data_IF_026167365673
#
_entry.id   IF_026167365673
#
_cell.length_a   1.000
_cell.length_b   1.000
_cell.length_c   1.000
_cell.angle_alpha   90.00
_cell.angle_beta   90.00
_cell.angle_gamma   90.00
#
_symmetry.space_group_name_H-M   'P 1'
#
loop_
_entity.id
_entity.type
_entity.pdbx_description
1 polymer ?
#
# COMPACT_ATOMS: atom_id res chain seq x y z
N UNK A 1 17.19 -3.19 8.19
CA UNK A 1 16.46 -4.56 8.65
C UNK A 1 17.00 -5.86 7.92
N UNK A 2 17.26 -6.92 8.72
CA UNK A 2 17.68 -8.22 7.07
C UNK A 2 16.31 -8.73 5.94
N UNK A 3 16.66 -9.19 5.49
CA UNK A 3 15.79 -9.38 4.21
C UNK A 3 14.56 -10.35 4.80
N UNK A 4 15.04 -11.64 5.45
CA UNK A 4 14.62 -12.44 6.53
C UNK A 4 12.76 -12.00 6.98
N UNK A 5 13.40 -11.21 7.82
CA UNK A 5 12.53 -10.00 8.69
C UNK A 5 11.85 -9.27 7.95
N UNK A 6 12.43 -8.55 6.70
CA UNK A 6 11.42 -7.80 5.40
C UNK A 6 10.43 -8.74 5.43
N UNK A 7 10.44 -9.80 4.67
CA UNK A 7 9.72 -11.16 3.99
C UNK A 7 8.90 -11.40 5.30
N UNK A 8 9.23 -11.23 6.36
CA UNK A 8 8.30 -12.19 7.67
C UNK A 8 7.35 -11.07 7.69
N UNK A 9 7.55 -9.56 7.65
CA UNK A 9 6.30 -8.49 8.09
C UNK A 9 5.61 -8.36 6.69
N UNK A 10 6.45 -8.70 5.20
CA UNK A 10 5.17 -8.68 4.16
C UNK A 10 4.13 -9.55 4.32
N UNK A 11 4.34 -11.03 4.81
CA UNK A 11 3.73 -12.31 5.23
C UNK A 11 2.75 -11.76 5.65
N UNK A 12 2.80 -11.48 7.15
CA UNK A 12 2.19 -11.07 8.12
C UNK A 12 1.27 -10.17 8.32
N UNK A 13 1.44 -8.62 6.94
CA UNK A 13 0.88 -7.73 6.71
C UNK A 13 -0.05 -8.43 5.64
N UNK A 14 0.05 -9.34 4.92
CA UNK A 14 -0.81 -10.20 3.68
C UNK A 14 -1.86 -10.67 4.86
N UNK A 15 -1.50 -11.86 5.55
CA UNK A 15 -2.35 -12.52 6.00
C UNK A 15 -3.52 -11.52 6.89
N UNK A 16 -2.99 -10.28 7.25
CA UNK A 16 -4.02 -9.73 8.22
C UNK A 16 -5.19 -8.59 7.34
N UNK A 17 -3.94 -7.92 6.13
CA UNK A 17 -4.99 -7.36 5.54
C UNK A 17 -6.05 -8.64 4.56
N UNK A 18 -6.14 -9.61 4.97
CA UNK A 18 -6.97 -10.93 4.20
C UNK A 18 -6.54 -10.85 2.72
N UNK A 19 -5.56 -10.41 2.19
CA UNK A 19 -5.51 -10.40 0.74
C UNK A 19 -5.52 -11.57 0.00
N UNK A 20 -6.12 -12.69 -0.46
CA UNK A 20 -6.11 -13.42 -1.12
C UNK A 20 -4.86 -13.74 -2.30
N UNK A 21 -4.36 -14.89 -3.09
CA UNK A 21 -3.87 -14.58 -4.17
C UNK A 21 -4.93 -14.41 -4.95
N UNK A 22 -5.81 -14.60 -5.03
CA UNK A 22 -6.90 -14.35 -6.42
C UNK A 22 -7.41 -12.62 -6.51
N UNK A 23 -7.11 -11.96 -5.26
CA UNK A 23 -7.67 -10.87 -5.35
C UNK A 23 -6.73 -9.99 -6.97
N UNK A 24 -7.70 -9.02 -7.16
CA UNK A 24 -7.06 -8.49 -8.57
C UNK A 24 -6.15 -7.55 -7.72
N UNK A 25 -5.66 -7.33 -6.99
CA UNK A 25 -4.42 -6.39 -6.56
C UNK A 25 -3.12 -7.51 -5.95
N UNK A 26 -3.69 -9.04 -5.52
CA UNK A 26 -2.42 -9.74 -5.91
C UNK A 26 -1.80 -9.94 -6.85
N UNK A 27 -0.07 -9.63 -7.08
CA UNK A 27 0.76 -9.19 -6.15
C UNK A 27 1.43 -8.44 -5.55
N UNK A 28 0.84 -7.26 -5.69
CA UNK A 28 0.96 -5.79 -5.39
C UNK A 28 1.14 -5.69 -3.96
N UNK A 29 2.08 -5.99 -3.72
CA UNK A 29 3.18 -6.05 -2.33
C UNK A 29 4.68 -5.82 -2.31
N UNK A 30 4.95 -4.63 -1.55
CA UNK A 30 6.43 -4.30 -1.56
C UNK A 30 6.87 -3.83 -0.22
N UNK A 31 7.44 -4.33 0.07
CA UNK A 31 8.41 -3.41 0.87
C UNK A 31 9.47 -2.45 0.20
N UNK A 32 9.37 -1.29 1.04
CA UNK A 32 9.63 -0.29 0.73
C UNK A 32 11.43 0.34 1.12
N UNK A 33 12.03 1.17 0.49
CA UNK A 33 13.48 1.47 1.13
C UNK A 33 13.74 2.03 2.39
N UNK A 34 12.26 2.62 3.09
CA UNK A 34 12.74 2.95 4.45
C UNK A 34 11.78 1.92 5.31
N UNK A 35 11.60 0.49 4.99
CA UNK A 35 11.36 -0.34 5.07
C UNK A 35 9.44 -0.51 5.83
N UNK A 36 8.57 -0.24 5.28
CA UNK A 36 7.30 0.22 5.47
C UNK A 36 6.81 -0.77 4.69
N UNK A 37 5.54 -1.24 4.40
CA UNK A 37 4.76 -2.31 3.70
C UNK A 37 4.10 -0.91 2.46
N UNK A 38 4.47 -1.42 1.16
CA UNK A 38 3.32 -0.68 0.11
C UNK A 38 2.27 -1.80 -0.62
N UNK A 39 1.14 -1.68 -0.98
CA UNK A 39 -0.12 -2.53 -1.23
C UNK A 39 -1.15 -1.70 -2.06
N UNK A 40 -1.51 -2.40 -2.96
CA UNK A 40 -2.80 -2.10 -3.77
C UNK A 40 -3.93 -2.97 -3.19
N UNK A 41 -4.96 -1.87 -2.97
CA UNK A 41 -6.63 -2.42 -2.69
C UNK A 41 -7.33 -2.70 -3.41
N UNK A 42 -8.18 -3.26 -4.08
CA UNK A 42 -9.88 -2.80 -4.15
C UNK A 42 -10.57 -1.68 -3.82
N UNK A 43 -10.93 -1.08 -3.75
CA UNK A 43 -12.16 -0.14 -2.75
C UNK A 43 -13.17 -0.16 -3.51
N UNK A 44 -14.95 0.21 -2.75
CA UNK A 44 -16.14 0.09 -3.49
C UNK A 44 -16.05 0.59 -5.08
N UNK A 45 -15.11 1.54 -5.40
CA UNK A 45 -15.47 2.74 -6.55
C UNK A 45 -14.02 2.71 -7.20
N UNK A 46 -13.00 2.29 -6.01
CA UNK A 46 -11.84 3.04 -7.08
C UNK A 46 -10.28 2.10 -6.42
N UNK A 47 -9.23 2.15 -6.61
CA UNK A 47 -8.05 1.37 -6.50
C UNK A 47 -7.14 2.05 -5.28
N UNK A 48 -7.05 1.85 -4.14
CA UNK A 48 -6.15 2.56 -2.79
C UNK A 48 -4.87 1.62 -2.99
N UNK A 49 -3.82 2.58 -3.52
CA UNK A 49 -2.42 2.92 -3.07
C UNK A 49 -2.41 2.96 -1.58
N UNK A 50 -1.54 1.67 -1.06
CA UNK A 50 -1.82 2.10 0.52
C UNK A 50 -0.50 2.01 0.95
N UNK A 51 0.51 3.37 1.63
CA UNK A 51 1.43 3.20 2.05
C UNK A 51 1.88 3.87 3.06
N UNK A 52 2.83 2.40 4.15
CA UNK A 52 2.62 2.45 5.37
C UNK A 52 2.21 1.78 6.38
N UNK A 53 1.90 0.39 5.29
CA UNK A 53 1.03 -0.55 6.17
C UNK A 53 1.52 -1.32 7.20
N UNK A 54 1.51 -1.78 8.07
CA UNK A 54 2.00 -2.48 9.33
C UNK A 54 1.19 -4.10 9.45
N UNK A 55 1.14 -4.27 10.93
CA UNK A 55 1.11 -5.30 10.99
C UNK A 55 -0.18 -5.06 12.18
N UNK A 56 -0.15 -3.64 12.31
CA UNK A 56 -1.08 -3.03 13.66
C UNK A 56 -2.47 -2.06 12.12
N UNK A 57 -1.48 -1.44 11.37
CA UNK A 57 -2.24 -0.28 10.56
C UNK A 57 -2.33 -0.81 9.18
N UNK A 58 -3.69 -0.88 8.44
CA UNK A 58 -3.61 -0.72 7.07
C UNK A 58 -2.73 0.85 6.29
N UNK A 59 -2.51 1.56 6.82
CA UNK A 59 -1.81 2.32 6.04
C UNK A 59 -1.16 3.32 7.03
N UNK A 60 -0.53 4.42 6.37
CA UNK A 60 -0.10 5.59 7.18
C UNK A 60 -0.71 6.61 5.81
N UNK A 61 -0.03 6.71 4.74
CA UNK A 61 -0.81 7.02 3.64
C UNK A 61 -1.74 6.40 2.63
N UNK A 62 -2.89 7.00 2.24
CA UNK A 62 -3.81 6.61 0.88
C UNK A 62 -3.78 7.16 -0.32
N UNK A 63 -3.35 6.84 -0.77
CA UNK A 63 -4.04 6.90 -2.31
C UNK A 63 -5.19 6.53 -3.40
N UNK A 64 -6.36 7.18 -3.70
CA UNK A 64 -7.26 6.90 -4.52
C UNK A 64 -7.29 6.83 -5.91
N UNK A 65 -7.18 6.27 -6.77
CA UNK A 65 -6.94 5.97 -8.03
C UNK A 65 -8.81 5.30 -8.65
N UNK A 66 -9.11 5.78 -9.59
CA UNK A 66 -10.20 5.54 -10.11
C UNK A 66 -10.05 4.21 -11.13
N UNK A 67 -8.68 4.02 -11.75
CA UNK A 67 -8.01 3.22 -12.62
C UNK A 67 -7.01 2.23 -12.44
N UNK A 68 -7.24 1.63 -12.47
CA UNK A 68 -6.10 0.04 -11.82
C UNK A 68 -4.74 0.47 -12.30
N UNK A 69 -4.34 0.71 -13.56
CA UNK A 69 -3.27 0.74 -14.13
C UNK A 69 -2.61 2.24 -13.87
N UNK A 70 -3.04 3.13 -13.33
CA UNK A 70 -2.29 4.13 -12.94
C UNK A 70 -2.20 3.87 -11.21
N UNK A 71 -2.84 3.00 -10.71
CA UNK A 71 -2.68 2.79 -9.12
C UNK A 71 -1.42 1.61 -9.23
N UNK A 72 -1.25 1.15 -10.62
CA UNK A 72 -0.26 0.21 -10.59
C UNK A 72 1.57 1.26 -10.75
N UNK A 73 1.03 2.15 -11.83
CA UNK A 73 2.17 2.90 -12.01
C UNK A 73 2.53 3.93 -10.66
N UNK A 74 1.53 3.88 -9.91
CA UNK A 74 1.95 5.09 -8.60
C UNK A 74 3.03 4.00 -7.98
N UNK A 75 2.34 2.77 -8.02
CA UNK A 75 2.57 1.32 -6.37
C UNK A 75 4.67 1.31 -6.94
N UNK A 76 4.60 1.25 -8.40
CA UNK A 76 5.86 1.07 -9.14
C UNK A 76 6.81 2.07 -8.99
N UNK A 77 6.26 3.07 -8.26
CA UNK A 77 7.03 4.98 -8.49
C UNK A 77 7.62 5.10 -6.99
N UNK A 78 6.36 4.41 -5.95
CA UNK A 78 6.64 4.31 -4.46
C UNK A 78 7.49 4.11 -3.94
N UNK A 79 8.57 4.69 -2.92
CA UNK A 79 9.71 3.69 -2.48
C UNK A 79 9.82 4.58 -1.31
N UNK A 80 8.89 5.28 -0.62
CA UNK A 80 8.68 5.67 0.94
C UNK A 80 7.27 5.89 0.96
N UNK A 81 6.84 5.97 2.57
CA UNK A 81 5.66 6.37 2.93
C UNK A 81 5.24 8.07 2.70
N UNK A 82 6.31 8.86 2.72
CA UNK A 82 6.17 10.09 2.44
C UNK A 82 6.15 10.54 0.73
N UNK A 83 6.16 9.61 0.11
CA UNK A 83 5.99 9.83 -1.58
C UNK A 83 4.46 10.15 -1.59
N UNK A 84 4.51 11.01 -2.66
CA UNK A 84 3.01 11.91 -2.87
C UNK A 84 3.20 11.17 -4.48
N UNK A 85 1.89 10.51 -5.18
CA UNK A 85 1.93 9.85 -6.83
C UNK A 85 1.50 11.46 -6.85
N UNK A 86 2.30 11.72 -8.49
CA UNK A 86 1.62 12.59 -9.48
C UNK A 86 0.29 12.74 -9.89
N UNK A 87 -0.70 11.73 -9.61
CA UNK A 87 -1.90 11.25 -9.76
C UNK A 87 -2.77 11.00 -8.30
N UNK A 88 -4.07 10.66 -8.80
CA UNK A 88 -4.93 10.03 -7.68
C UNK A 88 -5.46 11.47 -6.78
N UNK A 89 -6.02 11.19 -5.83
CA UNK A 89 -6.57 11.71 -4.91
C UNK A 89 -5.90 11.31 -3.16
N UNK A 90 -5.80 12.04 -2.64
CA UNK A 90 -5.87 11.75 -1.11
C UNK A 90 -6.77 11.37 -0.39
N UNK A 91 -6.93 10.31 0.46
CA UNK A 91 -8.23 9.84 1.38
C UNK A 91 -7.25 9.35 2.64
N UNK A 92 -6.76 10.93 3.51
CA UNK A 92 -6.73 10.44 4.97
C UNK A 92 -7.48 10.38 5.81
N UNK A 93 -6.99 9.58 6.82
CA UNK A 93 -7.83 9.27 7.88
C UNK A 93 -8.05 11.12 8.62
N UNK A 94 -9.06 11.10 8.77
CA UNK A 94 -9.31 12.17 9.76
C UNK A 94 -8.01 12.78 10.83
N UNK A 95 -7.63 11.21 11.75
CA UNK A 95 -6.79 11.45 12.96
C UNK A 95 -5.66 11.51 12.75
N UNK A 96 -4.78 12.31 10.95
CA UNK A 96 -3.78 12.55 10.14
C UNK A 96 -3.42 13.81 9.68
N UNK A 97 -4.27 14.46 10.11
CA UNK A 97 -4.31 15.75 9.32
C UNK A 97 -3.32 16.85 10.18
N UNK A 98 -1.97 17.06 9.35
CA UNK A 98 -1.48 17.96 9.49
C UNK A 98 -2.37 19.40 8.61
#
# INVERSE_FOLDING_TARGET
MNIAKQNQLLDEVRKMQLCGPDDVCYPYYKIMKDGNVAYIARLAFTWGLHLGATVHTSYVNRFCFPILTDAIQAFKEAESIFDVPKSGWVAARPENRL
#
